data_IF_802362757684
#
_entry.id   IF_802362757684
#
_cell.length_a   1.000
_cell.length_b   1.000
_cell.length_c   1.000
_cell.angle_alpha   90.00
_cell.angle_beta   90.00
_cell.angle_gamma   90.00
#
_symmetry.space_group_name_H-M   'P 1'
#
loop_
_entity.id
_entity.type
_entity.pdbx_description
1 polymer ?
#
# COMPACT_ATOMS: atom_id res chain seq x y z
N UNK A 1 -4.80 -10.68 25.92
CA UNK A 1 -4.73 -11.96 24.57
C UNK A 1 -5.04 -11.25 23.17
N UNK A 2 -6.37 -10.98 23.29
CA UNK A 2 -7.02 -10.48 22.33
C UNK A 2 -6.37 -9.00 21.84
N UNK A 3 -6.10 -7.83 22.52
CA UNK A 3 -5.59 -6.91 22.04
C UNK A 3 -4.07 -6.88 21.12
N UNK A 4 -3.13 -7.80 22.07
CA UNK A 4 -1.83 -8.22 21.20
C UNK A 4 -2.41 -8.80 19.98
N UNK A 5 -3.00 -9.71 20.10
CA UNK A 5 -3.35 -10.19 18.59
C UNK A 5 -4.07 -9.35 17.44
N UNK A 6 -4.59 -8.32 18.02
CA UNK A 6 -5.32 -7.46 17.47
C UNK A 6 -4.38 -6.29 16.52
N UNK A 7 -3.14 -5.90 17.57
CA UNK A 7 -2.11 -5.13 17.60
C UNK A 7 -1.40 -6.05 15.95
N UNK A 8 -1.01 -7.55 16.08
CA UNK A 8 -0.24 -8.18 15.25
C UNK A 8 -0.94 -7.96 14.00
N UNK A 9 -2.10 -8.19 14.18
CA UNK A 9 -3.11 -8.26 12.84
C UNK A 9 -3.22 -6.95 11.91
N UNK A 10 -3.48 -6.11 12.86
CA UNK A 10 -2.90 -4.94 12.61
C UNK A 10 -1.82 -4.16 11.72
N UNK A 11 -0.62 -4.98 12.16
CA UNK A 11 1.03 -4.79 12.00
C UNK A 11 1.13 -5.00 10.39
N UNK A 12 0.51 -6.80 10.54
CA UNK A 12 0.90 -7.40 9.30
C UNK A 12 0.12 -7.11 8.30
N UNK A 13 -1.31 -6.61 8.82
CA UNK A 13 -1.78 -6.08 7.31
C UNK A 13 -1.73 -4.77 7.15
N UNK A 14 -1.26 -3.88 7.89
CA UNK A 14 -0.62 -2.27 7.94
C UNK A 14 0.57 -2.91 6.45
N UNK A 15 1.36 -3.42 6.68
CA UNK A 15 2.49 -4.02 5.88
C UNK A 15 2.21 -4.25 4.64
N UNK A 16 1.66 -5.04 4.40
CA UNK A 16 0.67 -5.55 3.64
C UNK A 16 0.28 -4.62 2.66
N UNK A 17 -0.41 -3.78 3.12
CA UNK A 17 -1.23 -2.69 2.55
C UNK A 17 -0.17 -1.38 2.05
N UNK A 18 0.47 -1.09 3.10
CA UNK A 18 1.70 0.02 2.53
C UNK A 18 3.01 -0.25 1.36
N UNK A 19 3.00 -1.77 1.36
CA UNK A 19 3.91 -2.36 0.19
C UNK A 19 3.39 -2.50 -1.15
N UNK A 20 1.73 -3.00 -0.73
CA UNK A 20 0.95 -3.01 -2.13
C UNK A 20 0.53 -2.23 -2.90
N UNK A 21 0.36 -1.27 -1.74
CA UNK A 21 -0.55 0.26 -2.49
C UNK A 21 0.86 0.89 -3.15
N UNK A 22 2.18 0.94 -2.39
CA UNK A 22 3.66 1.21 -2.95
C UNK A 22 3.78 0.90 -4.43
N UNK A 23 3.75 -0.54 -4.66
CA UNK A 23 4.14 -1.23 -5.61
C UNK A 23 2.97 -0.87 -6.84
N UNK A 24 1.65 -1.04 -6.68
CA UNK A 24 0.67 -0.70 -7.54
C UNK A 24 0.39 0.73 -7.61
N UNK A 25 1.15 1.43 -7.39
CA UNK A 25 0.68 3.02 -7.46
C UNK A 25 -0.99 3.49 -7.09
N UNK A 26 -1.20 2.73 -5.89
CA UNK A 26 -2.14 3.41 -5.70
C UNK A 26 -2.77 4.74 -5.16
N UNK A 27 -3.15 5.45 -5.58
CA UNK A 27 -3.69 7.01 -4.69
C UNK A 27 -4.58 7.26 -4.50
N UNK A 28 -5.02 8.39 -4.14
CA UNK A 28 -5.85 9.36 -3.44
C UNK A 28 -5.89 8.67 -2.31
N UNK A 29 -4.99 8.15 -1.26
CA UNK A 29 -4.76 7.30 -0.10
C UNK A 29 -4.77 8.60 0.84
N UNK A 30 -6.24 8.24 2.07
CA UNK A 30 -6.64 8.87 2.81
C UNK A 30 -7.51 8.29 3.57
N UNK A 31 -7.59 9.02 5.20
CA UNK A 31 -8.47 8.75 6.43
C UNK A 31 -9.84 7.68 5.99
N UNK A 32 -10.40 8.72 5.17
CA UNK A 32 -12.13 7.97 5.24
C UNK A 32 -11.67 6.53 3.79
N UNK A 33 -10.79 6.24 3.08
CA UNK A 33 -10.56 4.80 2.59
C UNK A 33 -9.84 4.03 2.83
N UNK A 34 -9.25 3.95 4.25
CA UNK A 34 -8.44 2.96 4.94
C UNK A 34 -9.01 2.70 6.03
N UNK A 35 -9.47 1.90 6.28
CA UNK A 35 -10.67 1.13 7.27
C UNK A 35 -10.17 -0.01 8.16
N UNK A 36 -10.41 -0.17 9.28
CA UNK A 36 -9.78 -1.20 10.39
C UNK A 36 -11.26 -1.63 11.21
N UNK A 37 -10.76 -3.32 10.90
CA UNK A 37 -11.62 -3.99 11.19
C UNK A 37 -11.32 -4.54 13.51
N UNK A 38 -13.16 -4.81 13.46
CA UNK A 38 -12.89 -4.86 14.96
C UNK A 38 -11.66 -5.77 15.58
N UNK A 39 -11.21 -7.02 14.83
CA UNK A 39 -9.99 -7.54 14.83
C UNK A 39 -8.45 -7.03 15.02
N UNK A 40 -8.41 -5.53 14.39
CA UNK A 40 -7.22 -4.71 14.50
C UNK A 40 -6.24 -4.94 12.58
N UNK A 41 -7.69 -5.55 12.02
CA UNK A 41 -6.92 -5.86 10.38
C UNK A 41 -7.42 -4.92 9.76
N UNK A 42 -5.97 -4.00 9.15
CA UNK A 42 -6.50 -2.71 8.21
C UNK A 42 -6.20 -3.08 6.82
N UNK A 43 -7.28 -2.58 5.70
CA UNK A 43 -7.74 -2.81 4.87
C UNK A 43 -8.14 -1.18 3.92
N UNK A 44 -7.69 -1.13 2.97
CA UNK A 44 -7.71 0.28 1.90
C UNK A 44 -8.94 -0.30 1.12
N UNK A 45 -10.27 0.45 0.07
CA UNK A 45 -10.70 0.74 0.14
C UNK A 45 -11.32 1.72 -1.00
N UNK A 46 -12.10 1.72 -2.44
CA UNK A 46 -12.19 2.58 -3.21
C UNK A 46 -10.78 3.01 -4.31
N UNK A 47 -10.20 1.91 -5.01
CA UNK A 47 -8.85 1.95 -5.73
C UNK A 47 -8.89 2.77 -7.52
N UNK A 48 -9.99 3.40 -6.90
CA UNK A 48 -9.97 4.72 -8.67
C UNK A 48 -8.57 5.29 -9.10
N UNK A 49 -7.44 5.19 -8.62
CA UNK A 49 -6.43 5.60 -9.26
C UNK A 49 -5.31 4.49 -8.79
N UNK A 50 -4.76 3.88 -9.84
CA UNK A 50 -3.66 3.13 -9.97
C UNK A 50 -2.66 3.36 -10.95
N UNK A 51 -1.12 2.80 -10.69
CA UNK A 51 -0.26 2.72 -11.32
C UNK A 51 0.31 3.96 -11.99
N UNK A 52 0.19 4.90 -10.30
CA UNK A 52 1.02 6.33 -10.89
C UNK A 52 -0.21 7.36 -11.61
N UNK A 53 -1.06 7.05 -11.78
CA UNK A 53 -1.96 7.72 -12.26
C UNK A 53 -2.78 8.61 -11.25
N UNK A 54 -2.12 9.48 -10.50
CA UNK A 54 -2.47 10.22 -9.50
C UNK A 54 -3.01 11.62 -10.25
N UNK A 55 -4.09 12.27 -9.73
CA UNK A 55 -4.82 13.30 -10.06
C UNK A 55 -4.04 14.97 -10.04
N UNK A 56 -3.72 15.43 -11.13
CA UNK A 56 -3.32 16.66 -11.30
C UNK A 56 -4.47 18.06 -11.01
N UNK A 57 -3.57 18.70 -10.51
CA UNK A 57 -4.91 20.09 -10.11
C UNK A 57 -3.82 21.18 -10.66
N UNK A 58 -3.71 21.94 -11.46
CA UNK A 58 -2.75 23.29 -12.20
C UNK A 58 -1.98 22.77 -12.43
N UNK A 59 -1.56 21.50 -12.79
CA UNK A 59 -0.14 20.97 -13.55
C UNK A 59 0.64 20.45 -12.32
N UNK A 60 0.25 20.38 -11.41
CA UNK A 60 0.89 19.82 -10.13
C UNK A 60 0.32 18.19 -10.21
N UNK A 61 1.43 17.38 -9.85
CA UNK A 61 0.71 15.68 -9.40
C UNK A 61 0.73 15.96 -7.67
N UNK A 62 -0.97 15.81 -7.22
CA UNK A 62 -1.20 16.11 -5.79
C UNK A 62 -0.65 15.11 -4.95
N UNK A 63 -0.39 14.26 -5.63
CA UNK A 63 0.33 12.80 -4.34
C UNK A 63 1.70 12.60 -4.85
N UNK A 64 2.59 13.00 -3.81
CA UNK A 64 4.08 13.33 -3.62
C UNK A 64 4.64 12.29 -3.29
N UNK A 65 3.96 11.25 -2.32
CA UNK A 65 4.33 10.57 -1.27
C UNK A 65 3.74 8.56 -1.49
N UNK A 66 5.05 7.99 -2.34
CA UNK A 66 4.53 6.89 -2.85
C UNK A 66 3.77 5.86 -1.36
N UNK A 67 4.46 5.59 -0.56
CA UNK A 67 4.62 5.31 0.72
C UNK A 67 3.83 5.89 1.60
N UNK A 68 2.25 5.43 2.17
CA UNK A 68 1.79 5.65 3.04
C UNK A 68 2.05 5.31 4.75
N UNK A 69 2.88 5.61 5.49
CA UNK A 69 2.94 5.36 6.41
C UNK A 69 2.81 6.66 7.56
N UNK A 70 1.39 6.79 7.77
CA UNK A 70 1.03 7.91 8.87
C UNK A 70 1.56 7.75 10.20
N UNK A 71 1.65 8.79 11.10
CA UNK A 71 2.31 8.94 12.67
C UNK A 71 0.69 8.01 13.69
N UNK A 72 -0.27 7.40 12.90
CA UNK A 72 -1.09 7.19 13.67
C UNK A 72 -1.08 5.21 13.40
N UNK A 73 -0.32 5.13 12.64
CA UNK A 73 -0.18 3.98 12.24
C UNK A 73 1.37 3.27 13.21
N UNK A 74 1.94 3.99 12.75
CA UNK A 74 2.98 3.61 13.68
C UNK A 74 2.69 4.07 15.48
N UNK A 75 1.95 4.63 15.78
CA UNK A 75 1.38 4.58 17.83
C UNK A 75 0.60 3.36 17.41
N UNK A 76 -0.15 3.07 16.85
CA UNK A 76 -0.86 1.59 17.20
C UNK A 76 0.41 0.34 17.17
N UNK A 77 1.55 0.59 15.72
CA UNK A 77 2.20 -1.03 15.91
C UNK A 77 3.30 -0.49 17.48
N UNK A 78 3.32 0.84 17.63
CA UNK A 78 4.21 0.85 18.92
C UNK A 78 3.78 0.62 19.80
N UNK A 79 2.20 0.50 20.32
CA UNK A 79 1.53 0.92 21.50
C UNK A 79 1.37 1.82 22.43
N UNK A 80 1.67 3.16 21.49
CA UNK A 80 1.66 4.32 22.29
C UNK A 80 3.18 4.53 22.85
N UNK A 81 4.30 3.65 22.61
CA UNK A 81 5.65 4.07 23.33
C UNK A 81 6.80 4.89 22.20
N UNK A 82 7.44 5.65 22.88
CA UNK A 82 7.95 6.66 22.12
C UNK A 82 9.99 5.65 21.82
N UNK A 83 9.98 6.03 20.57
CA UNK A 83 11.46 5.52 20.37
C UNK A 83 11.17 4.29 19.30
N UNK A 84 12.81 3.52 18.86
CA UNK A 84 12.45 2.81 18.16
C UNK A 84 12.44 1.33 18.81
N UNK A 85 10.82 1.03 18.39
CA UNK A 85 10.97 -0.32 19.26
C UNK A 85 11.28 -1.46 18.61
N UNK A 86 11.11 -2.70 19.34
CA UNK A 86 11.63 -3.78 18.14
C UNK A 86 10.08 -3.84 17.52
N UNK A 87 8.69 -3.93 17.90
CA UNK A 87 7.93 -3.86 17.47
C UNK A 87 7.47 -2.74 15.86
N UNK A 88 8.01 -1.87 15.87
CA UNK A 88 8.58 -0.99 14.47
C UNK A 88 9.58 -2.07 13.50
N UNK A 89 10.41 -2.60 14.04
CA UNK A 89 11.74 -3.50 13.69
C UNK A 89 10.58 -4.22 12.46
N UNK A 90 9.88 -5.28 13.38
CA UNK A 90 9.02 -6.39 12.73
C UNK A 90 8.58 -5.70 11.85
N UNK A 91 7.78 -4.89 12.04
CA UNK A 91 6.66 -4.12 10.87
C UNK A 91 7.81 -3.55 9.63
N UNK A 92 8.68 -3.23 9.55
CA UNK A 92 9.97 -2.52 8.54
C UNK A 92 10.51 -3.87 8.19
N UNK A 93 10.70 -5.08 9.03
CA UNK A 93 10.91 -6.64 8.74
C UNK A 93 9.75 -7.09 7.48
N UNK A 94 8.71 -6.97 8.04
CA UNK A 94 7.69 -7.73 7.25
C UNK A 94 7.46 -6.57 5.77
N UNK A 95 7.05 -5.18 6.03
CA UNK A 95 7.60 -4.67 4.61
C UNK A 95 8.56 -4.72 3.58
N UNK A 96 9.92 -4.91 3.88
CA UNK A 96 11.11 -5.56 3.26
C UNK A 96 11.03 -6.77 2.79
N UNK A 97 10.19 -7.63 3.35
CA UNK A 97 10.38 -9.49 3.15
C UNK A 97 9.28 -9.20 2.17
N UNK A 98 8.34 -8.27 2.31
CA UNK A 98 7.00 -8.65 1.17
C UNK A 98 7.23 -7.95 0.16
N UNK A 99 7.98 -7.20 0.02
CA UNK A 99 8.33 -6.17 -1.19
C UNK A 99 9.85 -6.96 -1.79
N UNK A 100 10.27 -7.54 -1.18
CA UNK A 100 11.38 -9.01 -2.06
C UNK A 100 10.52 -9.81 -2.80
N UNK A 101 9.07 -10.52 -1.82
CA UNK A 101 8.63 -11.24 -2.19
C UNK A 101 8.09 -11.08 -3.87
N UNK A 102 7.26 -9.35 -3.79
CA UNK A 102 6.50 -9.09 -4.92
C UNK A 102 7.71 -9.03 -5.77
N UNK A 103 8.56 -8.32 -5.85
CA UNK A 103 9.98 -8.49 -6.99
C UNK A 103 9.80 -9.53 -7.49
N UNK A 104 10.48 -10.58 -6.74
CA UNK A 104 10.62 -12.01 -7.52
C UNK A 104 9.00 -12.51 -8.26
N UNK A 105 7.77 -12.30 -8.48
CA UNK A 105 7.17 -12.42 -9.31
C UNK A 105 6.43 -11.61 -10.21
N UNK A 106 7.67 -9.92 -10.09
CA UNK A 106 7.06 -8.61 -10.62
C UNK A 106 6.58 -8.91 -12.39
N UNK A 107 7.26 -10.08 -13.02
CA UNK A 107 7.32 -10.49 -14.06
C UNK A 107 5.64 -10.93 -14.58
N UNK A 108 4.78 -11.50 -13.42
CA UNK A 108 3.58 -12.54 -13.34
C UNK A 108 2.57 -11.15 -13.16
N UNK A 109 3.04 -9.82 -12.68
CA UNK A 109 2.23 -8.82 -12.42
C UNK A 109 1.95 -8.19 -13.19
N UNK A 110 3.09 -7.52 -14.31
CA UNK A 110 3.56 -7.16 -15.80
C UNK A 110 2.84 -7.79 -16.85
N UNK A 111 2.59 -8.99 -16.90
CA UNK A 111 1.65 -9.83 -17.66
C UNK A 111 0.12 -9.53 -17.56
N UNK A 112 -0.19 -9.88 -16.00
CA UNK A 112 -1.62 -9.44 -15.66
C UNK A 112 -1.91 -7.99 -16.28
N UNK A 113 -1.30 -7.22 -16.14
CA UNK A 113 -1.38 -6.11 -16.51
C UNK A 113 -1.36 -5.57 -18.06
N UNK A 114 -0.66 -6.29 -18.35
CA UNK A 114 -0.13 -6.40 -20.30
C UNK A 114 -1.45 -6.95 -20.67
N UNK A 115 -2.20 -8.33 -20.16
CA UNK A 115 -3.81 -8.43 -20.49
C UNK A 115 -4.56 -7.81 -20.24
N UNK A 116 -4.82 -6.72 -19.13
CA UNK A 116 -5.86 -6.17 -19.05
C UNK A 116 -6.35 -4.83 -19.78
N UNK A 117 -4.95 -4.75 -20.68
CA UNK A 117 -5.16 -3.35 -21.68
C UNK A 117 -6.36 -3.41 -22.35
N UNK A 118 -7.07 -4.78 -22.98
CA UNK A 118 -8.14 -4.94 -23.41
C UNK A 118 -9.21 -4.45 -22.96
N UNK A 119 -9.30 -4.25 -21.27
CA UNK A 119 -10.48 -4.35 -20.61
C UNK A 119 -10.81 -2.65 -20.96
N UNK A 120 -10.28 -2.19 -21.83
CA UNK A 120 -10.44 -0.34 -21.60
C UNK A 120 -10.81 0.23 -20.44
N UNK A 121 -9.43 -0.17 -19.12
CA UNK A 121 -9.55 0.98 -18.29
C UNK A 121 -9.26 2.18 -18.42
N UNK A 122 -9.58 3.41 -17.73
CA UNK A 122 -8.99 4.23 -17.88
C UNK A 122 -7.42 5.08 -17.37
N UNK A 123 -7.36 3.94 -16.66
CA UNK A 123 -5.87 4.37 -16.28
C UNK A 123 -4.70 3.42 -16.29
N UNK A 124 -5.38 2.59 -17.42
CA UNK A 124 -4.77 1.46 -18.09
C UNK A 124 -4.87 1.41 -19.43
N UNK A 125 -4.07 2.19 -20.48
CA UNK A 125 -4.68 2.36 -21.96
C UNK A 125 -3.50 2.19 -23.02
N UNK A 126 -2.31 2.04 -21.86
CA UNK A 126 -1.08 2.01 -23.07
C UNK A 126 -0.04 0.68 -22.25
N UNK A 127 1.05 0.49 -22.81
CA UNK A 127 2.37 -0.46 -22.28
C UNK A 127 3.16 0.73 -21.17
N UNK A 128 2.50 2.20 -21.67
CA UNK A 128 3.34 3.36 -20.84
C UNK A 128 3.47 2.95 -19.45
N UNK A 129 2.02 2.70 -19.14
CA UNK A 129 1.59 2.71 -17.95
C UNK A 129 1.90 1.60 -17.18
N UNK A 130 2.17 0.55 -17.96
CA UNK A 130 2.63 -0.92 -16.89
C UNK A 130 3.71 -0.36 -16.62
N UNK A 131 4.79 0.70 -17.20
CA UNK A 131 6.37 1.08 -17.30
C UNK A 131 6.54 1.39 -15.53
N UNK A 132 5.04 1.65 -14.87
CA UNK A 132 5.37 2.39 -13.78
C UNK A 132 5.70 0.94 -12.58
N UNK A 133 5.35 -0.52 -12.97
CA UNK A 133 5.30 -1.81 -12.11
C UNK A 133 7.22 -2.14 -12.39
N UNK A 134 7.82 -1.79 -13.37
CA UNK A 134 9.43 -1.87 -13.33
C UNK A 134 10.46 -0.69 -12.92
#
# INVERSE_FOLDING_TARGET
EDLDRAIEEFTLSCAGYCVATYVLGIGDRHSDNIMVRKNGQLFHIDFGHILGNFKSKFGIKRERVPFILTYDFIHVIQQGKTGNTEKFGRFRQCCEDAYLILRKHGNLFITLFALMLTAGLPELTSVKDIQYLK
#
